data_IF_593050376588
#
_entry.id   IF_593050376588
#
_cell.length_a   1.000
_cell.length_b   1.000
_cell.length_c   1.000
_cell.angle_alpha   90.00
_cell.angle_beta   90.00
_cell.angle_gamma   90.00
#
_symmetry.space_group_name_H-M   'P 1'
#
loop_
_entity.id
_entity.type
_entity.pdbx_description
1 polymer ?
#
# COMPACT_ATOMS: atom_id res chain seq x y z
N UNK A 1 12.27 2.04 -6.85
CA UNK A 1 11.75 3.07 -7.25
C UNK A 1 11.23 3.71 -7.15
N UNK A 2 11.55 5.07 -6.68
CA UNK A 2 10.12 6.45 -6.50
C UNK A 2 10.28 7.22 -7.41
N UNK A 3 9.39 7.46 -8.63
CA UNK A 3 8.92 8.66 -9.39
C UNK A 3 7.85 9.26 -8.99
N UNK A 4 8.25 10.90 -9.15
CA UNK A 4 7.54 12.02 -8.60
C UNK A 4 6.44 12.41 -9.55
N UNK A 5 5.47 12.12 -9.18
CA UNK A 5 4.21 12.73 -10.55
C UNK A 5 2.97 12.25 -9.71
N UNK A 6 2.25 13.27 -10.40
CA UNK A 6 0.87 13.99 -9.87
C UNK A 6 -0.19 13.67 -10.62
N UNK A 7 0.32 13.45 -12.22
CA UNK A 7 -0.56 12.49 -12.66
C UNK A 7 -1.03 11.13 -12.51
N UNK A 8 0.69 10.76 -12.34
CA UNK A 8 0.32 8.58 -12.37
C UNK A 8 0.10 8.79 -10.70
N UNK A 9 0.04 9.00 -10.02
CA UNK A 9 -0.23 9.11 -8.55
C UNK A 9 -1.79 9.30 -8.46
N UNK A 10 -2.11 10.52 -8.89
CA UNK A 10 -3.39 10.61 -8.65
C UNK A 10 -4.70 9.53 -10.11
N UNK A 11 -4.01 9.30 -10.71
CA UNK A 11 -4.63 8.16 -11.66
C UNK A 11 -4.92 6.52 -10.70
N UNK A 12 -3.54 6.51 -10.33
CA UNK A 12 -3.65 4.98 -9.80
C UNK A 12 -4.26 4.89 -8.09
N UNK A 13 -4.76 6.30 -7.93
CA UNK A 13 -5.28 6.36 -6.30
C UNK A 13 -6.84 6.98 -6.65
N UNK A 14 -7.14 7.61 -8.13
CA UNK A 14 -8.07 8.04 -8.02
C UNK A 14 -8.28 9.55 -7.34
N UNK A 15 -6.65 10.35 -7.18
CA UNK A 15 -6.75 11.13 -6.95
C UNK A 15 -6.92 11.72 -4.88
N UNK A 16 -6.96 10.17 -4.63
CA UNK A 16 -7.23 9.64 -2.63
C UNK A 16 -5.85 10.04 -2.00
N UNK A 17 -4.53 9.23 -2.83
CA UNK A 17 -3.19 9.49 -2.34
C UNK A 17 -2.45 10.33 -2.31
N UNK A 18 -1.60 10.09 -1.59
CA UNK A 18 -0.08 11.27 -1.49
C UNK A 18 1.24 10.40 -2.12
N UNK A 19 0.72 8.94 -2.13
CA UNK A 19 1.58 8.18 -2.67
C UNK A 19 1.00 6.84 -3.44
N UNK A 20 1.63 6.21 -4.08
CA UNK A 20 0.52 4.97 -4.70
C UNK A 20 1.77 3.89 -5.11
N UNK A 21 1.80 2.21 -4.63
CA UNK A 21 2.54 1.76 -5.26
C UNK A 21 2.52 0.58 -6.86
N UNK A 22 3.03 0.37 -7.48
CA UNK A 22 2.72 -0.11 -8.16
C UNK A 22 3.78 -0.72 -9.08
N UNK A 23 4.13 -2.16 -8.80
CA UNK A 23 5.33 -2.62 -8.28
C UNK A 23 5.80 -2.62 -9.77
N UNK A 24 7.59 -2.34 -10.03
CA UNK A 24 8.50 -2.42 -8.51
C UNK A 24 8.39 -0.60 -8.12
N UNK A 25 7.76 0.28 -8.90
CA UNK A 25 7.79 1.59 -8.41
C UNK A 25 6.87 1.95 -7.67
N UNK A 26 7.46 3.15 -6.84
CA UNK A 26 6.25 3.78 -5.82
C UNK A 26 6.15 5.33 -6.35
N UNK A 27 4.73 5.86 -6.94
CA UNK A 27 5.04 6.98 -7.68
C UNK A 27 4.60 7.77 -6.39
N UNK A 28 5.07 9.09 -6.34
CA UNK A 28 4.84 10.51 -4.93
C UNK A 28 4.13 11.45 -5.99
N UNK A 29 3.00 11.68 -5.32
CA UNK A 29 2.38 13.08 -5.95
C UNK A 29 3.02 14.35 -5.58
N UNK A 30 3.98 14.58 -5.06
CA UNK A 30 4.93 15.54 -4.81
C UNK A 30 6.44 15.39 -4.33
N UNK A 31 6.98 16.47 -5.04
CA UNK A 31 8.36 15.84 -4.64
C UNK A 31 9.31 16.22 -3.00
N UNK A 32 8.49 16.59 -2.47
CA UNK A 32 8.52 16.89 -0.85
C UNK A 32 8.07 15.39 -0.37
N UNK A 33 7.64 14.65 -0.50
CA UNK A 33 7.02 13.74 0.24
C UNK A 33 8.34 12.18 -0.06
N UNK A 34 9.01 12.66 -0.65
CA UNK A 34 10.40 12.30 -0.34
C UNK A 34 11.10 11.50 1.14
N UNK A 35 10.87 13.17 1.48
CA UNK A 35 11.45 13.81 3.08
C UNK A 35 10.21 12.71 3.72
N UNK A 36 9.43 11.79 3.75
CA UNK A 36 8.43 11.88 4.98
C UNK A 36 8.52 10.12 4.86
N UNK A 37 9.22 9.60 5.69
CA UNK A 37 9.83 8.64 6.05
C UNK A 37 8.96 7.29 6.49
N UNK A 38 7.55 8.04 7.09
CA UNK A 38 6.67 7.19 7.24
C UNK A 38 5.52 6.88 5.91
N UNK A 39 5.60 7.78 5.19
CA UNK A 39 4.89 7.69 3.32
C UNK A 39 5.90 6.57 2.89
N UNK A 40 7.09 6.51 2.75
CA UNK A 40 7.95 6.08 2.06
C UNK A 40 7.53 4.35 2.78
N UNK A 41 7.76 4.62 3.92
CA UNK A 41 7.98 2.99 4.66
C UNK A 41 6.82 2.11 4.29
N UNK A 42 5.18 2.98 4.28
CA UNK A 42 4.48 2.57 4.24
C UNK A 42 3.91 1.52 2.22
N UNK A 43 4.64 2.64 1.91
CA UNK A 43 4.67 2.12 0.58
C UNK A 43 5.82 0.49 0.35
N UNK A 44 6.83 0.82 0.64
CA UNK A 44 7.87 -0.44 0.67
C UNK A 44 7.06 -1.48 1.61
N UNK A 45 6.34 -1.09 2.23
CA UNK A 45 6.01 -2.50 3.21
C UNK A 45 4.84 -2.97 1.83
N UNK A 46 4.27 -2.47 1.19
CA UNK A 46 3.35 -3.19 -0.04
C UNK A 46 3.80 -3.76 -1.38
N UNK A 47 5.36 -2.97 -1.75
CA UNK A 47 6.84 -3.52 -2.58
C UNK A 47 6.94 -5.19 -2.09
N UNK A 48 7.23 -5.53 -0.37
CA UNK A 48 7.48 -6.59 0.07
C UNK A 48 5.95 -7.83 -0.11
N UNK A 49 5.09 -7.12 0.43
CA UNK A 49 3.87 -7.58 0.19
C UNK A 49 3.99 -8.46 -1.28
N UNK A 50 4.18 -7.53 -2.48
CA UNK A 50 3.67 -7.86 -3.81
C UNK A 50 4.98 -9.12 -4.43
N UNK A 51 6.02 -9.06 -3.43
CA UNK A 51 6.88 -9.76 -3.73
C UNK A 51 6.74 -10.87 -2.96
N UNK A 52 6.36 -11.10 -2.21
CA UNK A 52 6.00 -12.20 -1.13
C UNK A 52 4.80 -13.00 -2.10
N UNK A 53 3.52 -12.14 -2.44
CA UNK A 53 2.24 -12.93 -3.48
C UNK A 53 2.83 -13.43 -4.62
N UNK A 54 3.65 -12.66 -5.18
CA UNK A 54 4.29 -12.54 -6.98
C UNK A 54 2.99 -11.07 -7.36
N UNK A 55 2.77 -10.02 -8.34
CA UNK A 55 2.70 -9.13 -8.72
C UNK A 55 1.08 -9.64 -9.24
N UNK A 56 0.90 -10.56 -9.81
CA UNK A 56 -0.70 -10.46 -10.13
C UNK A 56 -1.57 -10.93 -9.17
N UNK A 57 -1.31 -11.55 -8.10
CA UNK A 57 -1.82 -12.13 -7.01
C UNK A 57 -2.21 -11.53 -6.16
N UNK A 58 -0.86 -10.66 -5.99
CA UNK A 58 -1.30 -9.16 -4.99
C UNK A 58 -2.09 -8.17 -5.38
N UNK A 59 -2.25 -7.89 -6.54
CA UNK A 59 -3.16 -7.30 -7.34
C UNK A 59 -4.75 -7.65 -7.22
N UNK A 60 -4.92 -8.94 -7.56
CA UNK A 60 -6.23 -9.54 -7.82
C UNK A 60 -6.52 -10.08 -6.18
N UNK A 61 -6.01 -10.42 -5.01
CA UNK A 61 -6.11 -10.19 -3.79
C UNK A 61 -6.37 -8.83 -3.05
N UNK A 62 -5.68 -8.42 -3.58
CA UNK A 62 -5.86 -6.67 -3.13
C UNK A 62 -7.05 -6.21 -3.38
N UNK A 63 -7.84 -6.34 -4.79
CA UNK A 63 -8.71 -5.86 -5.47
C UNK A 63 -9.93 -6.67 -4.79
N UNK A 64 -9.84 -8.13 -4.71
CA UNK A 64 -10.94 -9.24 -3.65
C UNK A 64 -10.98 -8.27 -2.37
N UNK A 65 -10.17 -7.94 -1.52
CA UNK A 65 -10.51 -7.87 -0.37
C UNK A 65 -11.57 -6.41 -0.50
N UNK A 66 -10.97 -5.78 -1.15
CA UNK A 66 -11.35 -4.48 -1.21
C UNK A 66 -13.24 -4.22 -1.93
N UNK A 67 -13.58 -5.44 -2.75
CA UNK A 67 -14.48 -5.68 -3.23
C UNK A 67 -15.48 -5.88 -1.52
N UNK A 68 -14.99 -6.80 -1.33
CA UNK A 68 -15.65 -7.75 0.09
C UNK A 68 -15.96 -6.34 1.35
N UNK A 69 -14.98 -5.68 1.42
CA UNK A 69 -15.18 -4.65 2.42
C UNK A 69 -15.80 -3.31 1.92
N UNK A 70 -15.73 -3.60 0.39
CA UNK A 70 -16.55 -2.07 0.34
C UNK A 70 -18.01 -2.48 0.30
N UNK A 71 -18.71 -3.91 0.03
CA UNK A 71 -20.34 -4.47 0.31
C UNK A 71 -20.27 -4.65 1.80
N UNK A 72 -19.43 -4.31 2.69
CA UNK A 72 -19.88 -4.60 4.00
C UNK A 72 -19.57 -3.18 4.46
N UNK A 73 -19.16 -2.11 3.86
CA UNK A 73 -18.70 -1.44 5.04
C UNK A 73 -19.88 0.24 4.45
N UNK A 74 -19.68 -0.28 2.95
CA UNK A 74 -20.55 0.87 1.63
C UNK A 74 -19.30 2.13 1.60
N UNK A 75 -18.31 2.34 2.01
CA UNK A 75 -17.51 3.54 2.42
C UNK A 75 -15.90 3.27 2.00
N UNK A 76 -15.62 3.65 0.72
CA UNK A 76 -14.56 3.79 0.21
C UNK A 76 -13.50 3.83 0.86
N UNK A 77 -13.45 4.68 1.66
CA UNK A 77 -12.04 5.08 2.69
C UNK A 77 -11.79 3.61 3.77
N UNK A 78 -13.03 3.50 4.14
CA UNK A 78 -13.16 2.08 5.68
C UNK A 78 -12.58 0.96 4.56
N UNK A 79 -13.34 0.76 3.24
CA UNK A 79 -12.92 -0.19 2.72
C UNK A 79 -11.51 -0.58 2.50
N UNK A 80 -10.58 0.47 2.18
CA UNK A 80 -9.49 0.61 1.81
C UNK A 80 -8.50 0.49 3.12
N UNK A 81 -9.28 0.56 4.21
CA UNK A 81 -7.97 1.00 4.95
C UNK A 81 -8.08 -0.52 5.77
N UNK A 82 -9.20 -1.75 5.34
CA UNK A 82 -9.70 -3.06 5.98
C UNK A 82 -9.34 -3.11 5.10
N UNK A 83 -8.06 -3.72 4.07
CA UNK A 83 -7.25 -4.25 2.85
C UNK A 83 -6.37 -5.01 4.39
N UNK A 84 -6.22 -6.55 3.98
CA UNK A 84 -5.31 -6.72 5.37
C UNK A 84 -3.74 -6.35 4.69
N UNK A 85 -3.03 -5.69 3.40
CA UNK A 85 -2.33 -5.26 3.36
C UNK A 85 -2.05 -4.14 3.33
N UNK A 86 -2.91 -3.17 3.95
CA UNK A 86 -3.20 -1.94 4.21
C UNK A 86 -3.18 -1.81 5.67
N UNK A 87 -3.73 -2.79 6.37
CA UNK A 87 -3.65 -2.80 8.04
C UNK A 87 -2.24 -3.16 8.26
N UNK A 88 -1.83 -3.99 7.35
CA UNK A 88 -0.23 -4.13 7.71
C UNK A 88 0.66 -2.52 7.89
N UNK A 89 0.33 -2.28 6.24
CA UNK A 89 1.14 -0.87 6.34
C UNK A 89 0.72 0.28 7.10
N UNK A 90 -0.36 0.50 8.05
CA UNK A 90 -0.87 1.48 8.57
C UNK A 90 -0.30 1.22 9.79
N UNK A 91 0.00 0.15 10.19
CA UNK A 91 0.11 -0.37 11.66
C UNK A 91 1.52 -0.03 12.06
N UNK A 92 2.89 -0.40 11.13
CA UNK A 92 3.86 -0.89 11.04
C UNK A 92 4.84 0.41 10.36
N UNK A 93 3.85 1.45 9.82
CA UNK A 93 4.43 2.41 8.95
C UNK A 93 5.41 3.70 9.79
N UNK A 94 5.30 3.26 11.08
CA UNK A 94 5.85 4.32 12.02
C UNK A 94 6.94 3.48 12.49
N UNK A 95 7.70 2.32 12.44
CA UNK A 95 8.46 1.57 12.65
C UNK A 95 10.10 1.47 11.26
N UNK A 96 10.61 2.25 11.96
CA UNK A 96 12.05 2.84 11.53
C UNK A 96 12.70 1.10 10.77
N UNK A 97 12.64 -0.14 11.52
CA UNK A 97 13.28 -0.82 11.66
C UNK A 97 11.86 -1.95 11.46
N UNK A 98 10.69 -2.29 11.01
CA UNK A 98 10.11 -3.20 10.53
C UNK A 98 10.62 -3.96 9.15
N UNK A 99 10.90 -3.84 8.62
CA UNK A 99 11.10 -4.16 7.06
C UNK A 99 12.10 -5.05 7.31
N UNK A 100 13.17 -4.90 8.34
CA UNK A 100 14.42 -5.99 8.50
C UNK A 100 13.85 -6.80 9.35
N UNK A 101 13.08 -6.80 10.35
CA UNK A 101 12.44 -7.63 11.31
C UNK A 101 11.10 -8.59 10.57
N UNK A 102 10.52 -7.79 9.33
CA UNK A 102 9.43 -8.44 9.39
C UNK A 102 9.15 -10.12 8.15
N UNK A 103 8.45 -10.60 8.85
CA UNK A 103 8.61 -12.16 8.27
C UNK A 103 7.77 -12.15 6.83
N UNK A 104 7.97 -13.13 6.41
CA UNK A 104 7.43 -13.41 5.22
C UNK A 104 5.57 -13.72 5.30
N UNK A 105 5.04 -13.22 4.39
CA UNK A 105 3.85 -13.59 4.74
C UNK A 105 2.93 -12.78 5.93
N UNK A 106 3.95 -11.82 5.97
CA UNK A 106 2.98 -11.32 7.72
C UNK A 106 2.00 -10.30 7.24
N UNK A 107 1.26 -10.29 6.34
CA UNK A 107 -0.15 -9.83 5.96
C UNK A 107 -1.32 -10.45 6.12
N UNK A 108 -1.25 -12.00 6.42
CA UNK A 108 -2.15 -12.74 7.08
C UNK A 108 -2.49 -12.90 8.65
N UNK A 109 -1.46 -12.29 9.39
CA UNK A 109 -1.79 -12.23 10.71
C UNK A 109 -2.94 -10.63 10.53
N UNK A 110 -3.50 -10.11 9.60
CA UNK A 110 -3.99 -8.78 9.69
C UNK A 110 -5.45 -8.88 8.92
N UNK A 111 -5.37 -10.34 8.34
CA UNK A 111 -6.70 -10.15 7.74
C UNK A 111 -7.96 -9.67 8.07
#
# INVERSE_FOLDING_TARGET
MIIVSKFWTNLFSFGRANAVTIFPIIFLKYGFFRANEQLIRHERIHLRQALELGIVFFYLWYLGEFVVRFARFRDFDRAYRNISFEREAYRHENDPGYLSRRKVWTFWNHL
#
